data_IF_974416523402
#
_entry.id   IF_974416523402
#
_cell.length_a   1.000
_cell.length_b   1.000
_cell.length_c   1.000
_cell.angle_alpha   90.00
_cell.angle_beta   90.00
_cell.angle_gamma   90.00
#
_symmetry.space_group_name_H-M   'P 1'
#
loop_
_entity.id
_entity.type
_entity.pdbx_description
1 polymer ?
#
# COMPACT_ATOMS: atom_id res chain seq x y z
N UNK A 1 -12.59 2.46 29.63
CA UNK A 1 -12.18 3.58 27.51
C UNK A 1 -13.32 3.14 27.02
N UNK A 2 -13.02 4.36 26.00
CA UNK A 2 -14.14 3.75 24.73
C UNK A 2 -14.15 3.03 24.36
N UNK A 3 -14.46 2.25 23.15
CA UNK A 3 -14.80 1.26 22.73
C UNK A 3 -13.73 0.96 21.65
N UNK A 4 -13.85 2.29 20.76
CA UNK A 4 -13.08 2.28 19.50
C UNK A 4 -11.56 3.09 20.39
N UNK A 5 -11.12 3.44 21.03
CA UNK A 5 -9.42 3.28 21.56
C UNK A 5 -9.01 2.34 21.65
N UNK A 6 -9.82 1.11 21.84
CA UNK A 6 -8.99 -0.13 21.99
C UNK A 6 -8.83 -0.96 20.10
N UNK A 7 -9.44 -0.12 19.26
CA UNK A 7 -9.04 -0.85 17.82
C UNK A 7 -8.12 0.32 17.38
N UNK A 8 -7.97 1.51 18.06
CA UNK A 8 -7.06 2.51 17.67
C UNK A 8 -5.61 1.97 18.05
N UNK A 9 -5.62 1.88 19.57
CA UNK A 9 -4.68 1.32 19.59
C UNK A 9 -3.91 -0.23 18.98
N UNK A 10 -4.92 -0.75 18.56
CA UNK A 10 -4.52 -2.11 18.35
C UNK A 10 -3.36 -1.40 16.65
N UNK A 11 -4.91 -0.93 15.94
CA UNK A 11 -4.30 -0.66 14.46
C UNK A 11 -2.79 -0.08 14.11
N UNK A 12 -2.27 0.02 15.10
CA UNK A 12 -0.85 0.68 15.35
C UNK A 12 0.09 -1.13 15.27
N UNK A 13 -0.28 -2.26 16.09
CA UNK A 13 0.34 -3.12 16.07
C UNK A 13 0.01 -4.23 15.29
N UNK A 14 -1.51 -4.19 14.90
CA UNK A 14 -1.65 -5.13 13.75
C UNK A 14 -2.43 -4.91 12.15
N UNK A 15 -1.85 -5.80 11.46
CA UNK A 15 -2.61 -5.59 10.51
C UNK A 15 -4.41 -6.06 10.16
N UNK A 16 -4.95 -6.81 10.82
CA UNK A 16 -6.37 -7.21 11.14
C UNK A 16 -6.65 -7.55 12.67
N UNK A 17 -7.44 -6.17 12.51
CA UNK A 17 -8.61 -6.33 14.02
C UNK A 17 -9.81 -6.93 13.40
N UNK A 18 -10.31 -7.87 14.34
CA UNK A 18 -11.72 -8.89 14.14
C UNK A 18 -12.50 -8.27 15.33
N UNK A 19 -13.62 -7.72 14.97
CA UNK A 19 -15.04 -7.50 16.08
C UNK A 19 -15.71 -8.44 15.61
N UNK A 20 -15.81 -9.45 16.76
CA UNK A 20 -16.80 -10.65 16.51
C UNK A 20 -18.16 -9.99 16.25
N UNK A 21 -18.68 -11.06 15.16
CA UNK A 21 -20.26 -10.89 15.44
C UNK A 21 -20.47 -9.59 13.84
N UNK A 22 -19.26 -8.64 14.10
CA UNK A 22 -19.38 -7.19 13.08
C UNK A 22 -18.88 -7.17 12.17
N UNK A 23 -17.42 -7.72 11.76
CA UNK A 23 -16.10 -7.19 11.10
C UNK A 23 -14.92 -6.89 11.24
N UNK A 24 -14.33 -6.88 10.64
CA UNK A 24 -13.11 -6.63 10.62
C UNK A 24 -12.01 -5.40 9.86
N UNK A 25 -10.90 -4.51 10.81
CA UNK A 25 -10.13 -3.57 10.14
C UNK A 25 -9.56 -4.35 9.17
N UNK A 26 -8.77 -4.39 8.49
CA UNK A 26 -8.10 -4.63 7.55
C UNK A 26 -6.69 -3.26 7.59
N UNK A 27 -5.64 -3.69 7.23
CA UNK A 27 -4.43 -2.39 7.21
C UNK A 27 -3.65 -3.04 6.28
N UNK A 28 -3.40 -2.10 5.10
CA UNK A 28 -2.25 -2.34 4.06
C UNK A 28 -1.44 -1.34 3.87
N UNK A 29 -0.18 -1.80 4.19
CA UNK A 29 0.97 -1.11 3.79
C UNK A 29 1.12 -0.69 2.61
N UNK A 30 1.65 0.78 2.57
CA UNK A 30 1.85 1.33 1.03
C UNK A 30 3.17 2.12 1.26
N UNK A 31 3.90 1.76 0.12
CA UNK A 31 5.27 2.19 0.31
C UNK A 31 5.22 3.80 0.18
N UNK A 32 6.50 4.64 0.45
CA UNK A 32 6.44 5.48 -0.27
C UNK A 32 6.51 6.21 -1.80
N UNK A 33 5.54 7.27 -1.85
CA UNK A 33 5.31 8.11 -2.99
C UNK A 33 5.86 9.31 -3.66
N UNK A 34 6.67 9.65 -4.69
CA UNK A 34 6.68 10.97 -5.37
C UNK A 34 5.77 10.96 -6.23
N UNK A 35 5.17 12.20 -6.13
CA UNK A 35 4.39 12.58 -7.05
C UNK A 35 5.01 13.98 -7.49
N UNK A 36 5.23 13.53 -9.34
CA UNK A 36 6.07 14.31 -10.20
C UNK A 36 5.25 15.52 -10.62
N UNK A 37 4.20 15.86 -10.31
CA UNK A 37 3.68 16.73 -11.09
C UNK A 37 3.30 17.77 -9.76
N UNK A 38 3.74 17.71 -8.62
CA UNK A 38 3.73 18.54 -7.29
C UNK A 38 4.88 18.42 -6.25
N UNK A 39 6.02 17.72 -7.39
CA UNK A 39 7.19 17.64 -6.93
C UNK A 39 6.95 17.32 -5.34
N UNK A 40 6.17 16.77 -4.75
CA UNK A 40 6.07 16.20 -2.98
C UNK A 40 6.17 14.85 -3.08
N UNK A 41 6.67 14.55 -2.16
CA UNK A 41 7.46 13.36 -1.60
C UNK A 41 6.46 13.10 -0.33
N UNK A 42 5.51 12.19 -0.25
CA UNK A 42 4.78 11.10 0.73
C UNK A 42 5.37 9.99 1.44
N UNK A 43 5.40 9.93 2.65
CA UNK A 43 6.13 8.81 3.61
C UNK A 43 4.88 7.70 3.19
N UNK A 44 5.60 6.02 3.51
CA UNK A 44 4.93 5.29 3.50
C UNK A 44 3.99 5.27 4.65
N UNK A 45 2.69 4.00 4.60
CA UNK A 45 1.68 4.63 5.39
C UNK A 45 0.43 3.15 5.40
N UNK A 46 0.00 3.10 6.64
CA UNK A 46 -1.37 2.12 6.65
C UNK A 46 -2.62 2.62 5.77
N UNK A 47 -2.84 1.94 4.92
CA UNK A 47 -4.17 2.18 4.52
C UNK A 47 -4.91 1.31 5.46
N UNK A 48 -6.09 1.92 5.98
CA UNK A 48 -7.48 1.22 6.88
C UNK A 48 -8.55 1.15 5.86
N UNK A 49 -9.28 -0.38 6.06
CA UNK A 49 -10.30 -1.12 5.19
C UNK A 49 -11.18 -1.79 5.85
N UNK A 50 -12.12 -1.79 5.95
CA UNK A 50 -13.07 -2.81 6.92
C UNK A 50 -13.79 -3.94 5.82
N UNK A 51 -14.33 -5.06 6.31
CA UNK A 51 -14.61 -6.16 5.73
C UNK A 51 -15.55 -6.74 6.91
N UNK A 52 -16.90 -6.79 6.39
CA UNK A 52 -17.90 -7.15 7.17
C UNK A 52 -18.31 -8.31 7.16
N UNK A 53 -17.33 -9.36 6.30
CA UNK A 53 -17.73 -10.54 6.21
C UNK A 53 -16.91 -11.47 7.12
N UNK A 54 -15.89 -11.00 7.69
CA UNK A 54 -14.22 -11.29 9.04
C UNK A 54 -15.20 -11.22 10.05
N UNK A 55 -15.98 -11.98 10.43
CA UNK A 55 -16.92 -11.85 12.17
C UNK A 55 -15.98 -13.05 12.90
N UNK A 56 -15.32 -14.24 12.39
CA UNK A 56 -14.79 -14.80 13.43
C UNK A 56 -14.35 -14.84 14.87
N UNK A 57 -14.49 -14.86 15.42
CA UNK A 57 -13.20 -14.21 16.58
C UNK A 57 -12.02 -14.80 17.33
N UNK A 58 -11.24 -14.00 16.90
CA UNK A 58 -9.27 -14.94 17.21
C UNK A 58 -9.49 -14.60 18.28
N UNK A 59 -9.84 -13.72 19.23
CA UNK A 59 -9.71 -13.49 20.68
C UNK A 59 -9.17 -12.46 20.96
N UNK A 60 -8.20 -11.51 19.75
CA UNK A 60 -7.31 -10.52 19.74
C UNK A 60 -7.94 -9.06 20.31
N UNK A 61 -8.80 -8.97 20.08
CA UNK A 61 -9.65 -7.74 20.88
C UNK A 61 -10.01 -8.03 22.44
N UNK A 62 -10.54 -9.60 22.53
CA UNK A 62 -11.25 -9.64 23.72
C UNK A 62 -10.52 -9.72 24.84
N UNK A 63 -8.55 -10.15 24.23
CA UNK A 63 -7.76 -10.08 25.26
C UNK A 63 -6.97 -8.83 25.42
N UNK A 64 -7.13 -8.11 24.35
CA UNK A 64 -6.24 -6.91 24.82
C UNK A 64 -7.23 -6.23 25.69
N UNK A 65 -9.02 -5.82 25.78
CA UNK A 65 -9.58 -5.34 26.52
C UNK A 65 -9.54 -5.91 27.53
N UNK A 66 -9.37 -7.60 28.50
CA UNK A 66 -9.35 -8.28 29.28
C UNK A 66 -7.83 -7.71 30.38
N UNK A 67 -6.93 -7.71 29.38
CA UNK A 67 -5.79 -6.92 29.71
C UNK A 67 -5.69 -5.57 30.56
N UNK A 68 -6.74 -4.66 29.61
CA UNK A 68 -6.13 -3.42 29.83
C UNK A 68 -7.19 -2.69 30.91
N UNK A 69 -8.49 -3.44 30.77
CA UNK A 69 -9.36 -3.07 31.69
C UNK A 69 -9.31 -3.79 32.87
N UNK A 70 -8.48 -5.41 32.95
CA UNK A 70 -8.27 -6.29 34.12
C UNK A 70 -9.22 -6.52 34.70
N UNK A 71 -9.89 -6.78 33.72
CA UNK A 71 -11.22 -8.24 33.38
C UNK A 71 -11.52 -9.73 33.08
N UNK A 72 -12.05 -10.49 33.47
CA UNK A 72 -11.95 -11.96 33.13
C UNK A 72 -12.64 -11.75 31.47
N UNK A 73 -11.57 -12.73 30.60
CA UNK A 73 -11.67 -12.57 29.27
C UNK A 73 -13.33 -12.38 28.60
N UNK A 74 -14.15 -13.50 29.60
CA UNK A 74 -15.71 -13.91 29.09
C UNK A 74 -16.15 -12.20 29.65
N UNK A 75 -16.16 -11.49 30.27
CA UNK A 75 -16.61 -10.44 30.41
C UNK A 75 -16.05 -9.17 29.32
N UNK A 76 -14.60 -9.31 29.26
CA UNK A 76 -14.34 -8.87 27.88
C UNK A 76 -15.06 -8.74 26.36
N UNK A 77 -15.46 -10.22 26.15
CA UNK A 77 -16.52 -10.65 25.41
C UNK A 77 -17.72 -10.25 25.48
N UNK A 78 -18.49 -10.19 26.47
CA UNK A 78 -19.88 -9.81 26.60
C UNK A 78 -20.21 -8.06 26.33
N UNK A 79 -18.88 -7.58 26.91
CA UNK A 79 -18.85 -5.92 26.73
C UNK A 79 -18.37 -5.66 24.39
N UNK A 80 -18.11 -6.52 24.52
CA UNK A 80 -17.57 -6.33 23.03
C UNK A 80 -19.02 -6.58 21.82
N UNK A 81 -19.69 -7.63 22.76
CA UNK A 81 -21.05 -8.01 22.19
C UNK A 81 -22.15 -6.66 22.64
N UNK A 82 -22.31 -6.39 23.61
CA UNK A 82 -23.03 -5.01 23.73
C UNK A 82 -22.68 -3.57 22.65
N UNK A 83 -21.31 -3.20 22.69
CA UNK A 83 -20.97 -2.20 21.77
C UNK A 83 -21.11 -2.80 20.15
N UNK A 84 -21.46 -3.85 19.99
CA UNK A 84 -21.56 -4.47 18.78
C UNK A 84 -23.01 -4.30 17.96
N UNK A 85 -23.86 -4.64 18.99
CA UNK A 85 -25.54 -4.65 19.17
C UNK A 85 -25.89 -3.37 19.26
N UNK A 86 -24.87 -1.90 19.94
CA UNK A 86 -25.23 -0.81 19.87
C UNK A 86 -25.03 -0.01 18.40
N UNK A 87 -23.75 -0.47 18.42
CA UNK A 87 -23.18 -0.17 16.79
C UNK A 87 -24.44 -0.43 15.48
N UNK A 88 -24.46 -1.51 15.81
CA UNK A 88 -25.88 -1.98 14.59
C UNK A 88 -26.83 -1.16 14.67
N UNK A 89 -27.26 -1.09 15.95
CA UNK A 89 -28.37 -0.33 16.02
C UNK A 89 -28.47 1.04 15.34
N UNK A 90 -27.22 1.77 15.79
CA UNK A 90 -26.99 3.33 15.11
C UNK A 90 -26.94 3.18 13.52
N UNK A 91 -26.36 1.82 13.34
CA UNK A 91 -26.33 2.15 11.85
C UNK A 91 -27.46 1.72 10.90
N UNK A 92 -28.65 0.65 11.47
CA UNK A 92 -30.15 0.73 11.34
C UNK A 92 -30.71 1.45 11.15
N UNK A 93 -30.33 2.50 12.05
CA UNK A 93 -30.97 4.13 12.19
C UNK A 93 -30.75 4.74 11.00
N UNK A 94 -29.58 4.67 10.24
CA UNK A 94 -29.67 5.66 9.41
C UNK A 94 -28.36 6.11 9.68
N UNK A 95 -28.03 6.23 11.16
CA UNK A 95 -27.43 7.19 11.95
C UNK A 95 -25.49 6.76 11.09
N UNK A 96 -24.60 7.52 11.05
CA UNK A 96 -22.70 7.58 11.05
C UNK A 96 -22.31 7.35 12.33
N UNK A 97 -21.61 6.08 12.65
CA UNK A 97 -20.75 5.41 13.54
C UNK A 97 -19.40 5.89 13.00
N UNK A 98 -18.54 6.97 14.14
CA UNK A 98 -17.37 7.48 13.90
C UNK A 98 -16.30 6.89 15.11
N UNK A 99 -15.33 6.22 14.45
CA UNK A 99 -14.14 5.41 15.04
C UNK A 99 -13.49 6.44 15.36
N UNK A 100 -13.29 7.40 16.61
CA UNK A 100 -11.89 8.48 16.35
C UNK A 100 -10.71 8.16 15.80
N UNK A 101 -10.16 9.25 15.04
CA UNK A 101 -9.29 9.30 13.95
C UNK A 101 -8.78 7.83 12.83
N UNK A 102 -9.62 6.70 13.05
CA UNK A 102 -9.45 5.83 12.48
C UNK A 102 -10.74 5.70 11.42
N UNK A 103 -11.61 6.06 11.42
CA UNK A 103 -12.79 6.47 9.66
C UNK A 103 -14.27 6.67 10.93
N UNK A 104 -15.36 6.53 9.49
CA UNK A 104 -16.77 6.81 9.94
C UNK A 104 -17.04 5.51 8.74
N UNK A 105 -18.14 4.92 9.43
CA UNK A 105 -19.06 4.15 8.92
C UNK A 105 -20.36 4.25 9.09
N UNK A 106 -21.58 4.05 7.61
CA UNK A 106 -22.65 4.21 7.22
C UNK A 106 -22.69 2.99 6.79
N UNK A 107 -24.38 3.01 6.96
CA UNK A 107 -25.21 1.53 5.62
C UNK A 107 -25.10 2.61 4.43
N UNK A 108 -24.80 1.77 3.24
CA UNK A 108 -25.38 1.98 2.04
C UNK A 108 -26.76 1.45 1.67
N UNK A 109 -27.40 2.03 0.88
CA UNK A 109 -29.15 1.45 0.11
C UNK A 109 -29.08 0.08 0.14
N UNK A 110 -28.03 -0.73 0.19
CA UNK A 110 -28.33 -2.36 0.27
C UNK A 110 -27.73 -2.99 1.34
N UNK A 111 -27.69 -2.21 2.10
CA UNK A 111 -27.58 -2.38 3.63
C UNK A 111 -26.41 -2.66 4.18
N UNK A 112 -25.27 -2.77 3.09
CA UNK A 112 -23.57 -3.05 3.62
C UNK A 112 -22.98 -1.76 4.41
N UNK A 113 -21.86 -2.19 5.12
CA UNK A 113 -21.74 -1.78 5.38
C UNK A 113 -20.57 -0.39 4.76
N UNK A 114 -20.51 0.67 4.82
CA UNK A 114 -19.82 1.59 3.95
C UNK A 114 -18.61 1.93 5.11
N UNK A 115 -16.82 2.00 4.81
CA UNK A 115 -16.15 2.71 5.96
C UNK A 115 -15.31 3.49 4.92
N UNK A 116 -15.10 4.67 5.83
CA UNK A 116 -14.41 5.75 4.93
C UNK A 116 -13.18 6.24 5.94
N UNK A 117 -12.31 5.72 5.55
CA UNK A 117 -10.86 5.79 6.15
C UNK A 117 -10.45 7.11 6.80
N UNK A 118 -10.34 7.61 8.09
CA UNK A 118 -9.65 8.93 8.45
C UNK A 118 -8.05 8.76 7.23
N UNK A 119 -8.10 10.31 7.10
CA UNK A 119 -6.37 10.46 6.35
C UNK A 119 -5.81 11.08 7.19
N UNK A 120 -6.29 12.01 8.82
CA UNK A 120 -5.44 12.81 9.62
C UNK A 120 -4.11 11.67 10.58
N UNK A 121 -4.47 10.32 10.98
CA UNK A 121 -3.27 9.59 11.52
C UNK A 121 -2.54 8.66 10.37
N UNK A 122 -1.61 8.27 10.69
CA UNK A 122 -0.66 7.31 9.96
C UNK A 122 -0.34 6.19 11.36
N UNK A 123 -1.06 5.24 11.13
CA UNK A 123 -0.60 4.08 11.48
C UNK A 123 0.26 2.91 11.73
N UNK A 124 0.70 3.08 10.40
CA UNK A 124 2.34 2.36 10.30
C UNK A 124 3.54 3.00 11.26
N UNK A 125 3.84 2.46 12.40
CA UNK A 125 4.62 2.74 13.39
C UNK A 125 6.24 3.42 13.26
N UNK A 126 6.85 2.21 11.72
CA UNK A 126 7.90 2.41 11.09
C UNK A 126 8.01 3.94 10.13
N UNK A 127 6.81 4.89 10.36
CA UNK A 127 6.60 6.01 9.40
C UNK A 127 6.44 7.05 10.51
N UNK A 128 6.93 6.64 11.96
CA UNK A 128 6.22 8.22 13.04
C UNK A 128 7.15 9.05 12.62
N UNK A 129 6.74 10.38 12.64
CA UNK A 129 7.67 11.83 12.37
C UNK A 129 7.54 12.01 11.57
N UNK A 130 7.63 11.08 10.30
CA UNK A 130 7.73 11.49 8.40
C UNK A 130 6.70 11.99 8.14
N UNK A 131 7.01 13.31 7.58
CA UNK A 131 5.75 14.31 7.17
C UNK A 131 6.05 14.00 5.45
N UNK A 132 4.91 14.74 4.79
CA UNK A 132 5.45 15.04 3.18
C UNK A 132 6.06 16.18 3.45
N UNK A 133 7.49 16.07 1.97
CA UNK A 133 8.31 17.03 1.58
C UNK A 133 7.96 17.28 0.13
N UNK A 134 7.84 18.69 -0.59
CA UNK A 134 8.57 19.07 -1.62
C UNK A 134 10.19 18.66 -1.81
N UNK A 135 10.23 18.33 -2.73
CA UNK A 135 11.50 18.32 -3.77
C UNK A 135 11.30 19.32 -4.85
N UNK A 136 12.58 20.06 -4.25
CA UNK A 136 13.67 20.87 -5.56
C UNK A 136 14.05 20.18 -6.50
N UNK A 137 13.34 20.72 -7.99
CA UNK A 137 14.10 20.21 -8.84
C UNK A 137 15.28 20.78 -8.83
N UNK A 138 16.09 19.39 -9.01
CA UNK A 138 17.83 19.78 -9.60
C UNK A 138 17.96 19.98 -10.74
N UNK A 139 17.86 20.75 -11.72
CA UNK A 139 18.37 21.04 -13.05
C UNK A 139 20.01 21.03 -13.04
N UNK A 140 20.41 19.49 -13.38
CA UNK A 140 21.78 19.57 -13.47
C UNK A 140 21.52 20.38 -15.01
N UNK A 141 22.17 21.10 -15.03
CA UNK A 141 22.81 21.78 -16.27
C UNK A 141 24.24 20.32 -16.69
N UNK A 142 24.04 19.56 -17.27
CA UNK A 142 25.20 19.05 -18.42
C UNK A 142 25.79 19.78 -18.48
N UNK A 143 26.94 20.47 -18.02
CA UNK A 143 28.55 20.86 -18.79
C UNK A 143 29.11 19.66 -19.26
N UNK A 144 28.36 19.82 -20.43
CA UNK A 144 29.67 19.03 -21.68
C UNK A 144 30.37 20.03 -22.35
N UNK A 145 31.60 19.85 -21.01
CA UNK A 145 32.83 20.70 -21.33
C UNK A 145 32.91 19.71 -23.00
N UNK A 146 32.76 20.05 -23.86
CA UNK A 146 33.09 20.14 -25.37
C UNK A 146 34.74 20.41 -25.45
N UNK A 147 35.42 19.24 -24.98
CA UNK A 147 36.81 19.54 -24.90
C UNK A 147 37.37 18.71 -26.60
N UNK A 148 36.65 19.76 -27.25
CA UNK A 148 37.21 20.03 -28.83
C UNK A 148 38.81 20.64 -28.94
N UNK A 149 39.67 20.17 -28.56
CA UNK A 149 41.48 20.87 -29.16
C UNK A 149 42.19 20.02 -28.37
N UNK A 150 42.37 18.82 -29.28
CA UNK A 150 43.41 17.96 -29.92
C UNK A 150 44.41 18.82 -30.89
N UNK A 151 45.00 19.14 -30.67
CA UNK A 151 46.55 19.60 -31.41
C UNK A 151 46.44 18.56 -32.66
N UNK A 152 46.74 19.21 -33.83
CA UNK A 152 47.59 18.32 -34.85
C UNK A 152 48.82 17.92 -34.74
N UNK A 153 49.02 17.22 -34.45
CA UNK A 153 50.59 16.11 -34.73
C UNK A 153 50.89 15.25 -35.94
N UNK A 154 51.94 15.44 -36.96
CA UNK A 154 51.87 14.24 -37.81
C UNK A 154 53.06 13.66 -37.70
N UNK A 155 53.21 12.36 -38.41
CA UNK A 155 53.31 11.25 -38.32
C UNK A 155 54.75 10.19 -38.02
N UNK A 156 54.54 9.64 -37.44
CA UNK A 156 55.63 8.53 -37.80
C UNK A 156 55.26 7.22 -38.13
N UNK A 157 55.74 6.18 -38.88
CA UNK A 157 55.58 5.19 -39.85
C UNK A 157 55.64 3.75 -38.88
N UNK A 158 55.37 2.57 -39.36
CA UNK A 158 55.52 1.51 -39.24
C UNK A 158 54.96 0.89 -38.73
N UNK A 159 54.86 -0.68 -39.25
CA UNK A 159 54.54 -2.17 -38.82
C UNK A 159 53.50 -2.83 -38.81
N UNK A 160 53.35 -3.61 -39.70
CA UNK A 160 51.92 -4.61 -39.73
C UNK A 160 51.26 -5.18 -39.01
N UNK A 161 50.40 -5.99 -38.83
CA UNK A 161 50.10 -7.18 -38.18
C UNK A 161 48.47 -7.32 -38.14
N UNK A 162 47.80 -8.42 -38.69
CA UNK A 162 46.30 -8.71 -38.94
C UNK A 162 46.28 -9.11 -38.08
N UNK A 163 44.69 -8.75 -37.42
CA UNK A 163 43.68 -9.53 -36.81
C UNK A 163 42.48 -9.42 -37.00
N UNK A 164 42.13 -10.08 -37.51
CA UNK A 164 40.59 -10.56 -37.98
C UNK A 164 39.58 -9.90 -37.40
N UNK A 165 38.76 -8.95 -37.92
CA UNK A 165 37.43 -8.47 -38.05
C UNK A 165 36.23 -9.71 -37.66
N UNK A 166 36.03 -10.15 -36.44
CA UNK A 166 34.93 -11.24 -35.93
C UNK A 166 33.73 -10.60 -35.91
N UNK A 167 32.84 -10.40 -36.95
CA UNK A 167 31.47 -10.00 -36.96
C UNK A 167 30.26 -10.29 -36.33
N UNK A 168 29.97 -9.88 -35.16
CA UNK A 168 29.38 -10.36 -34.08
C UNK A 168 27.81 -10.18 -34.70
N UNK A 169 27.18 -10.98 -35.59
CA UNK A 169 25.65 -10.93 -35.92
C UNK A 169 24.70 -11.17 -34.87
N UNK A 170 23.89 -10.06 -35.05
CA UNK A 170 22.85 -9.90 -34.33
C UNK A 170 21.40 -11.15 -34.62
N UNK A 171 21.05 -11.56 -33.56
CA UNK A 171 19.98 -12.04 -33.51
C UNK A 171 18.81 -11.90 -33.18
N UNK A 172 18.58 -11.19 -34.51
CA UNK A 172 16.97 -10.69 -33.96
C UNK A 172 15.95 -11.03 -35.52
N UNK A 173 15.58 -11.89 -35.32
CA UNK A 173 14.83 -12.68 -36.51
C UNK A 173 13.87 -13.88 -36.86
N UNK A 174 13.55 -14.64 -35.23
CA UNK A 174 13.03 -16.02 -35.28
C UNK A 174 11.81 -16.09 -34.87
N UNK A 175 10.85 -14.59 -34.30
CA UNK A 175 10.10 -14.96 -33.77
C UNK A 175 8.59 -14.56 -34.06
N UNK A 176 8.43 -14.85 -36.01
CA UNK A 176 7.36 -14.38 -36.07
C UNK A 176 7.00 -15.13 -37.24
N UNK A 177 7.33 -16.59 -36.78
CA UNK A 177 6.42 -17.43 -38.09
C UNK A 177 6.06 -18.93 -36.86
N UNK A 178 5.35 -18.77 -35.73
CA UNK A 178 5.31 -19.71 -35.01
C UNK A 178 3.55 -19.34 -35.06
N UNK A 179 2.78 -18.35 -34.99
CA UNK A 179 1.79 -17.97 -34.76
C UNK A 179 0.22 -18.35 -36.21
N UNK A 180 1.17 -18.70 -37.54
CA UNK A 180 0.11 -19.22 -37.97
C UNK A 180 -0.01 -20.75 -38.09
N UNK A 181 -0.11 -21.41 -36.98
CA UNK A 181 0.14 -23.04 -36.96
C UNK A 181 -1.05 -23.59 -36.20
N UNK A 182 -1.71 -22.60 -35.51
CA UNK A 182 -2.54 -22.89 -34.39
C UNK A 182 -4.06 -22.21 -35.16
N UNK A 183 -4.47 -21.35 -36.07
CA UNK A 183 -5.40 -21.15 -36.38
C UNK A 183 -6.28 -22.37 -37.75
N UNK A 184 -5.67 -23.29 -38.01
CA UNK A 184 -6.12 -24.03 -39.13
C UNK A 184 -6.75 -25.54 -38.21
N UNK A 185 -6.48 -25.81 -36.80
CA UNK A 185 -6.98 -26.95 -36.81
C UNK A 185 -8.63 -27.36 -35.68
N UNK A 186 -8.91 -25.85 -35.73
CA UNK A 186 -10.49 -25.64 -35.16
C UNK A 186 -11.78 -25.70 -35.83
N UNK A 187 -11.44 -26.34 -37.05
CA UNK A 187 -12.62 -25.95 -38.18
C UNK A 187 -12.93 -27.63 -38.37
N UNK A 188 -13.23 -28.34 -37.11
CA UNK A 188 -14.18 -29.69 -37.99
C UNK A 188 -15.09 -30.36 -36.67
#
# INVERSE_FOLDING_TARGET
>A
MQFHNYIYDLLYRYDCIIIPNFGAFLCNRTSAKLYPSTQTFYPPKKIISFNENLISNDGLLANYISEVEKMPYESALAYIEKEVEDLKLLLKKGESVSFENVGCMTYNSESKIVFEPSYQTNFLADAFGLSHFDIAKIDRKTNLKENSEIEKAAPHSNGNEDKQIQNKTSIFGYAAASILLIASLGLF
#
